data_IF_592048273751
#
_entry.id   IF_592048273751
#
_cell.length_a   1.000
_cell.length_b   1.000
_cell.length_c   1.000
_cell.angle_alpha   90.00
_cell.angle_beta   90.00
_cell.angle_gamma   90.00
#
_symmetry.space_group_name_H-M   'P 1'
#
loop_
_entity.id
_entity.type
_entity.pdbx_description
1 polymer ?
#
# COMPACT_ATOMS: atom_id res chain seq x y z
N UNK A 1 31.50 47.67 83.78
CA UNK A 1 31.41 46.41 82.91
C UNK A 1 32.05 46.43 81.65
N UNK A 2 33.04 46.17 81.33
CA UNK A 2 33.10 44.65 81.30
C UNK A 2 32.89 43.92 79.87
N UNK A 3 33.78 44.48 78.48
CA UNK A 3 33.72 44.11 77.56
C UNK A 3 35.23 42.75 77.79
N UNK A 4 34.47 41.41 77.45
CA UNK A 4 35.53 40.66 76.85
C UNK A 4 35.03 39.84 75.41
N UNK A 5 35.99 39.18 74.79
CA UNK A 5 36.62 39.36 73.93
C UNK A 5 36.75 38.34 72.70
N UNK A 6 37.26 38.16 71.41
CA UNK A 6 37.22 37.28 70.34
C UNK A 6 37.89 35.84 70.53
N UNK A 7 37.41 35.71 69.68
CA UNK A 7 37.86 33.88 69.54
C UNK A 7 37.40 33.05 68.09
N UNK A 8 39.17 32.29 67.64
CA UNK A 8 39.22 32.47 66.01
C UNK A 8 38.34 31.76 65.30
N UNK A 9 38.94 31.44 64.33
CA UNK A 9 39.55 30.79 63.02
C UNK A 9 38.44 28.91 62.98
N UNK A 10 37.81 28.75 61.77
CA UNK A 10 37.63 27.26 61.69
C UNK A 10 38.29 27.67 59.88
N UNK A 11 38.74 27.20 59.23
CA UNK A 11 39.36 27.11 58.01
C UNK A 11 39.75 25.90 57.78
N UNK A 12 39.37 24.70 57.42
CA UNK A 12 39.89 23.15 57.06
C UNK A 12 38.91 22.53 57.17
N UNK A 13 38.31 22.83 55.80
CA UNK A 13 37.19 21.53 55.06
C UNK A 13 37.34 21.78 53.50
N UNK A 14 37.97 22.65 52.90
CA UNK A 14 37.71 22.95 51.22
C UNK A 14 38.48 22.24 50.67
N UNK A 15 39.56 21.51 50.90
CA UNK A 15 40.66 20.74 50.71
C UNK A 15 40.87 19.53 49.73
N UNK A 16 39.56 18.45 50.51
CA UNK A 16 40.01 17.23 50.28
C UNK A 16 38.42 16.67 49.05
N UNK A 17 37.48 17.87 48.78
CA UNK A 17 36.49 17.76 48.15
C UNK A 17 36.54 18.23 46.50
N UNK A 18 37.77 18.88 45.98
CA UNK A 18 38.14 19.56 45.10
C UNK A 18 39.23 17.94 44.44
N UNK A 19 39.72 17.25 44.86
CA UNK A 19 40.53 16.10 44.90
C UNK A 19 39.83 14.97 43.98
N UNK A 20 38.62 14.72 44.02
CA UNK A 20 37.69 13.76 43.83
C UNK A 20 37.13 14.01 42.51
N UNK A 21 36.68 15.37 42.47
CA UNK A 21 36.09 15.89 40.77
C UNK A 21 37.07 15.88 39.87
N UNK A 22 38.02 16.27 40.19
CA UNK A 22 39.31 16.39 38.70
C UNK A 22 39.73 14.62 38.43
N UNK A 23 39.45 13.45 39.64
CA UNK A 23 39.73 12.50 38.98
C UNK A 23 38.38 11.71 37.95
N UNK A 24 36.92 12.12 38.25
CA UNK A 24 36.11 11.55 37.44
C UNK A 24 35.93 12.37 36.81
N UNK A 25 36.47 13.70 36.13
CA UNK A 25 36.51 14.46 34.82
C UNK A 25 37.60 13.97 34.23
N UNK A 26 38.65 13.64 34.50
CA UNK A 26 40.05 12.77 33.42
C UNK A 26 39.39 11.32 33.60
N UNK A 27 38.85 10.82 34.09
CA UNK A 27 38.08 9.04 33.63
C UNK A 27 37.08 9.32 32.61
N UNK A 28 36.33 10.61 32.44
CA UNK A 28 35.22 10.57 31.23
C UNK A 28 36.10 10.84 30.29
N UNK A 29 36.64 11.67 30.16
CA UNK A 29 37.61 12.15 28.66
C UNK A 29 38.55 11.03 28.40
N UNK A 30 39.17 10.03 29.37
CA UNK A 30 39.77 8.78 28.67
C UNK A 30 38.35 8.35 28.03
N UNK A 31 37.49 7.86 28.71
CA UNK A 31 36.39 6.77 27.90
C UNK A 31 36.00 7.50 26.57
N UNK A 32 35.84 8.61 26.47
CA UNK A 32 35.60 9.53 25.60
C UNK A 32 36.28 9.68 24.22
N UNK A 33 37.94 9.09 24.63
CA UNK A 33 38.69 9.78 23.38
C UNK A 33 39.09 7.61 23.05
N UNK A 34 38.40 6.71 23.71
CA UNK A 34 38.56 5.63 23.30
C UNK A 34 37.45 5.17 22.34
N UNK A 35 36.43 5.86 22.73
CA UNK A 35 34.98 5.04 21.97
C UNK A 35 35.39 6.13 21.05
N UNK A 36 36.15 6.92 19.86
CA UNK A 36 35.90 7.77 18.70
C UNK A 36 36.97 7.00 18.02
N UNK A 37 37.68 5.90 18.24
CA UNK A 37 38.79 5.19 16.99
C UNK A 37 38.77 4.43 16.55
N UNK A 38 36.92 3.42 16.51
CA UNK A 38 36.52 2.56 15.90
C UNK A 38 35.01 2.88 14.91
N UNK A 39 34.94 4.10 14.58
CA UNK A 39 34.20 4.14 13.15
C UNK A 39 34.55 4.86 12.63
N UNK A 40 35.42 3.72 11.51
CA UNK A 40 35.86 3.57 9.71
C UNK A 40 35.23 2.85 9.35
N UNK A 41 34.80 2.33 9.04
CA UNK A 41 33.69 1.73 8.00
C UNK A 41 32.13 1.26 7.66
N UNK A 42 32.07 2.31 7.03
CA UNK A 42 30.46 2.46 6.62
C UNK A 42 30.78 2.26 5.11
N UNK A 43 30.35 0.94 5.01
CA UNK A 43 30.22 0.20 3.45
C UNK A 43 29.18 0.83 2.99
N UNK A 44 29.42 1.20 1.63
CA UNK A 44 27.73 2.04 1.03
C UNK A 44 26.82 1.05 1.77
N UNK A 45 26.17 1.66 2.15
CA UNK A 45 24.41 1.63 2.40
C UNK A 45 23.75 1.88 0.91
N UNK A 46 23.63 0.75 -0.06
CA UNK A 46 22.60 0.54 -0.49
C UNK A 46 21.42 0.88 -0.30
N UNK A 47 21.05 2.43 0.26
CA UNK A 47 19.65 2.66 0.05
C UNK A 47 18.81 2.16 -0.98
N UNK A 48 18.32 0.85 -0.80
CA UNK A 48 16.66 0.44 -1.42
C UNK A 48 15.63 1.48 -1.00
N UNK A 49 15.79 1.86 -2.27
CA UNK A 49 14.73 3.04 -2.41
C UNK A 49 13.60 2.12 -1.84
N UNK A 50 12.70 2.29 -0.50
CA UNK A 50 11.62 1.42 -0.98
C UNK A 50 11.02 1.79 -2.07
N UNK A 51 10.29 0.32 -2.77
CA UNK A 51 9.39 0.66 -3.75
C UNK A 51 8.44 1.42 -3.13
N UNK A 52 8.04 2.42 -4.49
CA UNK A 52 6.92 3.54 -4.75
C UNK A 52 5.42 2.89 -4.25
N UNK A 53 4.73 3.57 -3.35
CA UNK A 53 3.25 3.55 -2.69
C UNK A 53 2.80 2.84 -4.13
N UNK A 54 2.89 3.34 -5.28
CA UNK A 54 2.62 2.88 -6.39
C UNK A 54 3.02 1.50 -7.00
N UNK A 55 3.93 1.10 -6.43
CA UNK A 55 4.90 -0.18 -7.28
C UNK A 55 4.12 -1.25 -6.31
N UNK A 56 3.48 -1.30 -5.02
CA UNK A 56 2.63 -2.26 -4.84
C UNK A 56 1.45 -2.35 -5.36
N UNK A 57 0.79 -1.05 -6.17
CA UNK A 57 -0.40 -1.38 -6.61
C UNK A 57 -0.21 -1.92 -7.98
N UNK A 58 0.69 -1.86 -8.34
CA UNK A 58 1.40 -2.06 -9.94
C UNK A 58 1.98 -3.71 -9.80
N UNK A 59 2.55 -4.56 -8.52
CA UNK A 59 2.51 -5.79 -8.19
C UNK A 59 0.82 -6.19 -8.27
N UNK A 60 0.50 -5.99 -7.93
CA UNK A 60 -1.01 -6.87 -8.85
C UNK A 60 -1.32 -6.99 -10.17
N UNK A 61 -0.41 -6.37 -10.85
CA UNK A 61 -0.97 -6.23 -12.26
C UNK A 61 0.05 -6.90 -13.44
N UNK A 62 1.62 -6.83 -12.29
CA UNK A 62 2.85 -7.11 -12.73
C UNK A 62 2.75 -8.51 -12.43
N UNK A 63 2.18 -9.56 -11.57
CA UNK A 63 1.91 -10.95 -11.43
C UNK A 63 1.38 -11.28 -12.87
N UNK A 64 0.85 -10.73 -13.54
CA UNK A 64 0.22 -11.35 -15.12
C UNK A 64 1.19 -11.65 -16.02
N UNK A 65 2.70 -11.24 -15.99
CA UNK A 65 3.66 -11.58 -17.08
C UNK A 65 4.55 -12.27 -16.46
N UNK A 66 5.01 -12.22 -15.18
CA UNK A 66 6.41 -13.18 -14.66
C UNK A 66 5.92 -14.89 -14.49
N UNK A 67 4.28 -15.07 -14.50
CA UNK A 67 4.04 -16.40 -13.89
C UNK A 67 4.14 -17.78 -15.37
N UNK A 68 4.26 -17.47 -16.68
CA UNK A 68 4.72 -17.63 -17.12
C UNK A 68 6.01 -18.48 -17.69
N UNK A 69 6.93 -17.88 -17.21
CA UNK A 69 8.68 -17.51 -17.86
C UNK A 69 9.67 -18.89 -16.98
N UNK A 70 8.56 -19.87 -15.52
CA UNK A 70 9.15 -21.27 -15.27
C UNK A 70 8.69 -22.33 -16.04
N UNK A 71 9.33 -22.76 -16.92
CA UNK A 71 8.82 -23.81 -17.94
C UNK A 71 9.70 -24.61 -18.89
N UNK A 72 10.66 -24.86 -18.06
CA UNK A 72 11.72 -25.70 -18.80
C UNK A 72 11.03 -26.51 -20.01
N UNK A 73 11.01 -26.50 -21.16
CA UNK A 73 10.38 -27.21 -21.86
C UNK A 73 11.99 -27.40 -23.24
N UNK A 74 12.26 -28.47 -23.15
CA UNK A 74 13.62 -29.32 -23.80
C UNK A 74 13.53 -29.16 -25.34
N UNK A 75 14.20 -28.65 -25.72
CA UNK A 75 14.66 -27.75 -27.68
C UNK A 75 14.67 -29.02 -27.86
N UNK A 76 13.46 -29.73 -28.57
CA UNK A 76 14.00 -30.56 -29.86
C UNK A 76 14.02 -29.92 -31.27
N UNK A 77 14.53 -30.11 -32.37
CA UNK A 77 15.09 -29.61 -33.52
C UNK A 77 13.80 -29.66 -34.38
N UNK A 78 13.00 -28.55 -34.68
CA UNK A 78 12.60 -28.40 -35.91
C UNK A 78 12.54 -27.20 -36.55
N UNK A 79 13.40 -27.81 -38.05
CA UNK A 79 13.88 -27.01 -39.18
C UNK A 79 12.72 -26.19 -39.76
N UNK A 80 12.62 -25.15 -39.57
CA UNK A 80 11.22 -24.27 -40.51
C UNK A 80 11.90 -23.43 -41.08
N UNK A 81 11.93 -23.11 -42.58
CA UNK A 81 12.36 -22.21 -43.48
C UNK A 81 11.98 -20.79 -43.23
N UNK A 82 12.77 -20.13 -43.58
CA UNK A 82 13.15 -18.60 -43.76
C UNK A 82 11.94 -17.98 -44.37
N UNK A 83 11.32 -17.00 -43.52
CA UNK A 83 9.80 -16.42 -43.95
C UNK A 83 9.59 -15.00 -42.31
N UNK A 84 10.83 -14.60 -41.95
CA UNK A 84 10.64 -13.55 -40.81
C UNK A 84 9.90 -12.34 -40.98
N UNK A 85 8.03 -12.75 -40.72
CA UNK A 85 7.67 -11.41 -40.84
C UNK A 85 6.86 -11.15 -39.71
N UNK A 86 6.09 -12.62 -39.05
CA UNK A 86 4.93 -12.72 -38.22
C UNK A 86 5.56 -12.19 -36.48
N UNK A 87 7.41 -12.47 -36.50
CA UNK A 87 7.38 -12.46 -35.08
C UNK A 87 7.78 -10.68 -34.57
N UNK A 88 8.00 -10.21 -35.92
CA UNK A 88 8.33 -8.64 -35.55
C UNK A 88 7.12 -7.48 -34.97
N UNK A 89 5.59 -8.31 -35.52
CA UNK A 89 4.68 -7.09 -34.77
C UNK A 89 4.13 -7.30 -33.28
N UNK A 90 4.35 -8.98 -33.05
CA UNK A 90 4.11 -9.03 -31.43
C UNK A 90 5.28 -8.88 -30.54
N UNK A 91 6.31 -8.74 -30.92
CA UNK A 91 7.73 -8.10 -30.10
C UNK A 91 7.94 -6.60 -30.30
N UNK A 92 6.89 -5.84 -31.47
CA UNK A 92 6.95 -4.43 -30.84
C UNK A 92 6.03 -3.79 -30.03
N UNK A 93 4.65 -5.11 -30.20
CA UNK A 93 3.68 -4.30 -28.93
C UNK A 93 3.62 -4.85 -27.41
N UNK A 94 4.59 -5.57 -27.50
CA UNK A 94 4.91 -5.92 -25.75
C UNK A 94 6.31 -5.38 -25.80
N UNK A 95 6.87 -4.44 -26.52
CA UNK A 95 7.97 -3.24 -26.35
C UNK A 95 7.44 -2.13 -25.89
N UNK A 96 5.77 -1.93 -26.70
CA UNK A 96 5.57 -0.85 -26.85
C UNK A 96 4.22 -0.62 -25.62
N UNK A 97 4.24 -1.66 -24.78
CA UNK A 97 3.04 -1.96 -23.48
C UNK A 97 4.71 -1.56 -22.68
N UNK A 98 5.60 -2.53 -22.49
CA UNK A 98 6.65 -2.11 -21.58
C UNK A 98 7.44 -0.62 -21.46
N UNK A 99 7.43 0.30 -22.62
CA UNK A 99 7.45 1.38 -23.15
C UNK A 99 6.42 2.54 -21.77
N UNK A 100 4.66 1.85 -21.93
CA UNK A 100 3.90 2.54 -21.46
C UNK A 100 3.67 2.29 -20.17
N UNK A 101 3.92 1.16 -19.73
CA UNK A 101 4.21 0.91 -17.97
C UNK A 101 5.62 1.83 -17.76
N UNK A 102 6.43 1.73 -18.26
CA UNK A 102 8.18 2.48 -17.80
C UNK A 102 7.35 4.12 -17.38
N UNK A 103 6.79 4.49 -18.69
CA UNK A 103 6.25 6.35 -18.63
C UNK A 103 5.36 6.33 -17.61
N UNK A 104 4.09 5.76 -17.22
CA UNK A 104 3.91 5.43 -16.01
C UNK A 104 4.20 5.26 -14.76
N UNK A 105 4.94 4.55 -14.79
CA UNK A 105 6.03 4.00 -13.36
C UNK A 105 6.64 5.42 -13.07
N UNK A 106 7.53 6.17 -14.31
CA UNK A 106 8.51 7.16 -14.03
C UNK A 106 7.48 8.00 -13.54
N UNK A 107 6.51 8.54 -13.83
CA UNK A 107 5.64 9.57 -13.68
C UNK A 107 4.82 9.57 -12.27
N UNK A 108 5.07 8.72 -11.90
CA UNK A 108 3.97 7.63 -10.57
C UNK A 108 4.83 8.26 -8.86
N UNK A 109 6.34 7.97 -9.85
CA UNK A 109 7.39 8.77 -9.32
C UNK A 109 7.11 10.55 -8.45
N UNK A 110 6.13 10.93 -9.54
CA UNK A 110 6.20 12.18 -8.92
C UNK A 110 5.34 12.61 -8.34
N UNK A 111 4.44 11.36 -8.20
CA UNK A 111 2.80 11.49 -7.45
C UNK A 111 3.23 11.62 -5.61
N UNK A 112 2.96 12.87 -4.86
CA UNK A 112 3.03 12.22 -3.23
C UNK A 112 2.26 11.33 -2.85
N UNK A 113 2.44 10.05 -2.44
CA UNK A 113 1.79 9.10 -1.78
C UNK A 113 2.05 8.34 -0.79
N UNK A 114 1.40 7.71 0.55
CA UNK A 114 1.32 7.22 1.43
C UNK A 114 0.81 5.46 0.95
N UNK A 115 1.87 4.67 2.08
CA UNK A 115 1.37 3.25 1.96
C UNK A 115 0.15 3.28 3.05
N UNK A 116 -0.26 3.34 3.18
CA UNK A 116 -1.48 3.54 4.67
C UNK A 116 -2.44 2.43 4.19
N UNK A 117 -3.42 2.52 2.55
CA UNK A 117 -4.19 1.84 2.53
C UNK A 117 -3.98 0.45 1.71
N UNK A 118 -2.63 0.00 1.13
CA UNK A 118 -2.23 -1.00 0.80
C UNK A 118 -2.98 -2.14 0.40
N UNK A 119 -4.08 -2.43 1.29
CA UNK A 119 -5.21 -3.77 1.20
C UNK A 119 -6.30 -3.06 0.02
N UNK A 120 -6.20 -1.61 0.57
CA UNK A 120 -7.66 -1.26 -0.54
C UNK A 120 -6.85 -0.39 -1.52
N UNK A 121 -7.01 -1.02 -2.44
CA UNK A 121 -6.01 -0.35 -3.96
C UNK A 121 -6.38 0.89 -4.18
N UNK A 122 -6.87 2.19 -3.69
CA UNK A 122 -7.64 3.44 -3.50
C UNK A 122 -6.18 4.38 -4.04
N UNK A 123 -6.55 5.18 -4.57
CA UNK A 123 -5.16 6.07 -5.00
C UNK A 123 -4.87 7.09 -3.56
N UNK A 124 -3.68 6.87 -3.53
CA UNK A 124 -2.98 6.80 -1.69
C UNK A 124 -2.36 8.21 -1.98
N UNK A 125 -3.36 8.94 -2.60
CA UNK A 125 -2.24 10.62 -2.94
C UNK A 125 -2.31 11.16 -1.78
N UNK A 126 -1.24 12.28 -1.64
CA UNK A 126 -1.13 13.08 -0.73
C UNK A 126 -2.12 14.65 -0.64
N UNK A 127 -2.25 15.13 -1.88
CA UNK A 127 -3.19 16.36 -2.21
C UNK A 127 -3.79 16.32 -3.04
N UNK A 128 -4.95 17.35 -3.65
CA UNK A 128 -5.73 17.79 -5.08
C UNK A 128 -4.66 17.49 -6.21
N UNK A 129 -3.86 17.93 -5.99
CA UNK A 129 -2.78 18.05 -7.41
C UNK A 129 -2.02 17.24 -7.70
N UNK A 130 -1.72 16.21 -6.55
CA UNK A 130 -1.05 14.97 -6.48
C UNK A 130 -2.35 13.82 -7.18
N UNK A 131 -3.70 13.91 -6.96
CA UNK A 131 -4.45 13.80 -7.56
C UNK A 131 -4.85 13.74 -9.10
N UNK A 132 -4.65 14.94 -8.98
CA UNK A 132 -4.54 15.80 -10.91
C UNK A 132 -3.50 15.30 -11.69
N UNK A 133 -2.39 15.34 -11.05
CA UNK A 133 -1.39 14.43 -11.60
C UNK A 133 -1.33 12.77 -11.63
N UNK A 134 -1.68 12.12 -10.68
CA UNK A 134 -2.11 10.48 -11.00
C UNK A 134 -3.03 10.78 -12.18
N UNK A 135 -4.37 11.32 -11.82
CA UNK A 135 -5.52 11.04 -13.24
C UNK A 135 -4.92 11.07 -14.42
N UNK A 136 -4.19 12.26 -14.95
CA UNK A 136 -3.55 12.61 -15.95
C UNK A 136 -2.30 11.93 -16.20
N UNK A 137 -1.70 11.26 -15.58
CA UNK A 137 -0.68 10.29 -16.33
C UNK A 137 -1.81 8.72 -16.47
N UNK A 138 -2.53 8.34 -15.38
CA UNK A 138 -3.77 7.25 -15.80
C UNK A 138 -4.10 7.23 -17.20
N UNK A 139 -4.83 8.42 -17.52
CA UNK A 139 -5.27 8.93 -19.01
C UNK A 139 -4.50 8.69 -20.20
N UNK A 140 -3.05 9.48 -19.90
CA UNK A 140 -1.91 9.14 -20.92
C UNK A 140 -1.42 7.85 -20.93
N UNK A 141 -1.36 6.78 -19.85
CA UNK A 141 -1.10 5.45 -20.07
C UNK A 141 -2.11 4.73 -20.81
N UNK A 142 -3.00 5.10 -20.17
CA UNK A 142 -4.33 4.57 -21.33
C UNK A 142 -4.77 4.59 -22.89
N UNK A 143 -4.06 5.93 -23.21
CA UNK A 143 -3.89 6.65 -24.22
C UNK A 143 -2.78 5.62 -25.07
N UNK A 144 -1.83 5.29 -24.42
CA UNK A 144 -0.24 4.83 -25.00
C UNK A 144 -1.05 3.40 -25.02
N UNK A 145 -1.70 2.78 -24.39
CA UNK A 145 -2.04 1.11 -24.29
C UNK A 145 -2.77 0.99 -25.48
N UNK A 146 -3.82 1.98 -25.84
CA UNK A 146 -4.77 1.96 -27.27
C UNK A 146 -4.06 1.81 -28.05
N UNK A 147 -3.32 3.13 -28.26
CA UNK A 147 -2.27 3.35 -29.14
C UNK A 147 -1.39 2.10 -29.92
N UNK A 148 -0.91 0.94 -28.73
CA UNK A 148 -0.04 -0.02 -28.81
C UNK A 148 -1.11 -1.30 -29.35
N UNK A 149 -2.13 -0.77 -29.39
CA UNK A 149 -3.35 -1.72 -29.74
C UNK A 149 -3.88 -2.88 -29.00
N UNK A 150 -3.69 -2.48 -27.69
CA UNK A 150 -4.55 -3.04 -26.60
C UNK A 150 -5.77 -2.66 -26.19
N UNK A 151 -6.68 -3.24 -25.53
CA UNK A 151 -7.63 -2.66 -24.98
C UNK A 151 -7.81 -2.95 -23.46
N UNK A 152 -7.65 -1.94 -22.67
CA UNK A 152 -8.31 -1.86 -21.15
C UNK A 152 -9.24 -2.27 -20.67
N UNK A 153 -10.00 -3.19 -20.43
CA UNK A 153 -10.93 -3.93 -20.11
C UNK A 153 -11.62 -2.75 -18.73
N UNK A 154 -11.13 -2.87 -18.24
CA UNK A 154 -11.56 -2.04 -16.86
C UNK A 154 -10.14 -1.29 -16.20
N UNK A 155 -9.88 -0.02 -15.66
CA UNK A 155 -9.03 -0.14 -15.04
C UNK A 155 -9.94 1.10 -13.75
N UNK A 156 -9.61 0.05 -12.46
CA UNK A 156 -9.94 0.96 -11.40
C UNK A 156 -9.34 2.14 -10.74
N UNK A 157 -8.28 2.40 -11.22
CA UNK A 157 -7.72 4.33 -11.30
C UNK A 157 -8.72 4.79 -12.31
N UNK A 158 -8.90 4.49 -13.31
CA UNK A 158 -10.15 5.71 -13.98
C UNK A 158 -11.25 5.42 -13.06
N UNK A 159 -12.16 4.58 -12.65
CA UNK A 159 -12.81 4.86 -11.72
C UNK A 159 -12.72 5.84 -10.97
N UNK A 160 -11.57 6.41 -10.27
CA UNK A 160 -11.19 7.18 -9.32
C UNK A 160 -11.35 8.70 -9.93
N UNK A 161 -10.68 8.67 -11.15
CA UNK A 161 -10.34 9.64 -11.98
C UNK A 161 -11.72 10.21 -12.56
N UNK A 162 -12.33 9.25 -13.14
CA UNK A 162 -13.24 10.06 -13.97
C UNK A 162 -14.94 10.03 -13.44
N UNK A 163 -14.78 9.36 -12.00
CA UNK A 163 -16.47 9.15 -11.86
C UNK A 163 -16.55 9.81 -10.31
N UNK A 164 -15.42 9.65 -9.49
CA UNK A 164 -15.30 10.15 -8.07
C UNK A 164 -13.90 10.91 -7.66
N UNK A 165 -13.47 11.78 -8.45
CA UNK A 165 -12.47 12.78 -8.62
C UNK A 165 -12.97 13.38 -7.01
N UNK A 166 -14.37 14.32 -7.49
CA UNK A 166 -14.38 14.93 -6.51
C UNK A 166 -14.68 14.94 -4.94
N UNK A 167 -15.60 13.73 -4.60
CA UNK A 167 -15.35 12.77 -3.55
C UNK A 167 -13.89 12.55 -2.70
N UNK A 168 -13.26 11.75 -3.78
CA UNK A 168 -12.11 11.57 -3.18
C UNK A 168 -11.79 13.21 -2.89
N UNK A 169 -11.31 13.73 -3.59
CA UNK A 169 -10.53 15.49 -3.40
C UNK A 169 -11.13 16.09 -1.81
N UNK A 170 -12.44 15.82 -1.79
CA UNK A 170 -13.12 15.74 -0.34
C UNK A 170 -12.27 15.10 0.84
N UNK A 171 -12.07 13.88 0.60
CA UNK A 171 -11.19 12.63 1.52
C UNK A 171 -9.85 12.90 1.95
N UNK A 172 -9.42 13.54 1.21
CA UNK A 172 -7.83 13.82 0.89
C UNK A 172 -6.97 13.84 1.66
N UNK A 173 -7.58 15.11 2.88
CA UNK A 173 -6.89 15.81 4.09
C UNK A 173 -7.17 14.84 5.27
N UNK A 174 -8.26 13.82 5.19
CA UNK A 174 -8.64 13.35 6.36
C UNK A 174 -7.49 12.22 5.94
N UNK A 175 -7.65 11.77 5.01
CA UNK A 175 -6.83 9.89 4.78
C UNK A 175 -5.27 10.70 4.67
N UNK A 176 -4.47 12.28 4.88
CA UNK A 176 -3.20 12.28 4.62
C UNK A 176 -3.23 12.34 5.76
N UNK A 177 -4.01 12.77 6.89
CA UNK A 177 -3.68 13.42 8.38
C UNK A 177 -3.85 11.84 9.25
N UNK A 178 -4.36 10.63 8.44
CA UNK A 178 -4.68 9.60 9.33
C UNK A 178 -3.94 8.53 8.62
N UNK A 179 -3.24 8.89 7.67
CA UNK A 179 -2.28 7.63 7.20
C UNK A 179 -0.84 7.28 7.47
N UNK A 180 -0.14 7.99 8.55
CA UNK A 180 0.79 7.82 9.24
C UNK A 180 0.24 6.75 10.79
N UNK A 181 -1.07 7.25 10.93
CA UNK A 181 -2.02 6.40 12.51
C UNK A 181 -2.39 4.76 11.84
N UNK A 182 -2.32 4.72 10.08
CA UNK A 182 -2.89 3.39 9.38
C UNK A 182 -1.83 2.86 9.41
N UNK A 183 -0.65 3.19 8.95
CA UNK A 183 0.56 2.37 8.96
C UNK A 183 1.48 1.83 9.84
N UNK A 184 1.23 2.53 11.35
CA UNK A 184 1.80 2.08 12.56
C UNK A 184 0.29 0.87 13.25
N UNK A 185 -0.69 1.28 13.29
CA UNK A 185 -2.09 0.64 13.98
C UNK A 185 -2.52 -0.40 13.38
N UNK A 186 -2.93 -0.23 11.80
CA UNK A 186 -3.64 -1.39 11.31
C UNK A 186 -2.75 -2.35 10.43
N UNK A 187 -1.95 -1.96 10.00
CA UNK A 187 -1.32 -2.66 8.93
C UNK A 187 0.05 -3.72 10.22
N UNK A 188 0.46 -3.70 11.25
CA UNK A 188 0.75 -4.70 11.76
C UNK A 188 -0.70 -5.73 12.32
N UNK A 189 -1.84 -5.27 12.54
CA UNK A 189 -2.65 -5.40 13.00
C UNK A 189 -3.53 -6.93 12.16
N UNK A 190 -3.43 -6.10 10.84
CA UNK A 190 -4.93 -7.06 9.41
C UNK A 190 -3.25 -7.62 8.48
N UNK A 191 -1.91 -7.70 9.35
CA UNK A 191 -0.95 -8.52 8.34
C UNK A 191 -0.38 -7.26 6.86
N UNK A 192 0.81 -8.32 6.63
CA UNK A 192 1.52 -7.72 5.77
C UNK A 192 0.25 -7.52 4.03
N UNK A 193 0.47 -6.48 2.88
CA UNK A 193 0.21 -6.90 1.94
C UNK A 193 0.17 -7.78 1.15
N UNK A 194 0.17 -8.52 0.34
CA UNK A 194 0.62 -9.62 -0.64
C UNK A 194 -0.08 -9.64 -2.07
N UNK A 195 0.73 -9.92 -2.59
CA UNK A 195 0.07 -9.77 -4.06
C UNK A 195 -1.38 -10.69 -4.30
N UNK A 196 -2.28 -9.87 -5.33
CA UNK A 196 -3.18 -10.33 -5.09
C UNK A 196 -3.22 -12.18 -6.16
N UNK A 197 -3.38 -13.24 -5.12
CA UNK A 197 -3.71 -14.15 -6.06
C UNK A 197 -4.69 -15.10 -6.50
N UNK A 198 -4.96 -14.90 -7.77
CA UNK A 198 -6.21 -14.85 -9.33
C UNK A 198 -6.50 -16.26 -8.76
N UNK A 199 -7.30 -16.27 -7.43
CA UNK A 199 -7.63 -17.86 -7.17
C UNK A 199 -9.22 -17.33 -6.67
N UNK A 200 -9.89 -18.58 -6.13
CA UNK A 200 -10.98 -18.62 -5.25
C UNK A 200 -10.57 -18.40 -3.68
N UNK A 201 -10.15 -18.99 -3.15
CA UNK A 201 -8.94 -19.10 -2.07
C UNK A 201 -8.17 -17.56 -2.09
N UNK A 202 -7.52 -17.52 -3.27
CA UNK A 202 -6.70 -16.00 -2.88
C UNK A 202 -7.48 -14.72 -2.70
N UNK A 203 -9.23 -14.39 -3.29
CA UNK A 203 -9.62 -13.88 -3.18
C UNK A 203 -10.57 -13.81 -2.03
N UNK A 204 -11.02 -14.81 -1.53
CA UNK A 204 -11.36 -15.37 -0.07
C UNK A 204 -10.12 -14.42 0.67
N UNK A 205 -9.11 -15.26 1.03
CA UNK A 205 -7.89 -14.52 1.40
C UNK A 205 -7.42 -13.24 1.57
N UNK A 206 -7.48 -11.96 0.22
CA UNK A 206 -7.59 -10.62 -0.01
C UNK A 206 -8.66 -10.13 0.86
N UNK A 207 -10.18 -10.39 0.54
CA UNK A 207 -11.02 -10.07 1.19
C UNK A 207 -11.23 -10.02 2.77
N UNK A 208 -10.77 -11.28 3.80
CA UNK A 208 -10.36 -11.26 5.33
C UNK A 208 -9.28 -10.02 5.64
N UNK A 209 -8.30 -9.95 4.47
CA UNK A 209 -7.83 -8.53 4.91
C UNK A 209 -8.50 -7.41 4.84
N UNK A 210 -9.43 -6.84 3.45
CA UNK A 210 -9.74 -5.84 3.23
C UNK A 210 -10.97 -5.66 4.74
N UNK A 211 -12.03 -6.95 4.83
CA UNK A 211 -12.36 -6.75 6.03
C UNK A 211 -11.80 -5.97 7.29
N UNK A 212 -10.62 -6.48 7.60
CA UNK A 212 -10.41 -6.10 8.64
C UNK A 212 -9.41 -4.69 8.51
N UNK A 213 -9.10 -4.45 7.34
CA UNK A 213 -8.32 -3.15 6.63
C UNK A 213 -9.25 -1.95 6.47
N UNK A 214 -10.81 -2.35 6.23
CA UNK A 214 -11.86 -1.45 6.81
C UNK A 214 -12.29 -1.10 8.41
N UNK A 215 -12.59 -2.00 9.42
CA UNK A 215 -12.66 -2.06 10.26
C UNK A 215 -11.77 -1.43 11.27
N UNK A 216 -10.39 -1.18 11.16
CA UNK A 216 -9.50 -0.64 11.64
C UNK A 216 -9.37 0.82 11.18
N UNK A 217 -9.46 1.03 9.82
CA UNK A 217 -9.14 2.36 8.96
C UNK A 217 -10.28 3.04 9.45
N UNK A 218 -11.83 2.64 9.22
CA UNK A 218 -12.85 3.45 10.16
C UNK A 218 -12.82 3.94 11.29
N UNK A 219 -11.96 2.96 12.14
CA UNK A 219 -12.14 3.17 14.01
C UNK A 219 -10.97 4.43 13.65
N UNK A 220 -9.70 4.59 12.66
CA UNK A 220 -9.01 5.31 13.06
C UNK A 220 -9.52 6.77 12.00
N UNK A 221 -10.14 6.55 11.18
CA UNK A 221 -10.68 8.02 10.61
C UNK A 221 -12.02 8.69 11.40
N UNK A 222 -12.57 7.88 11.63
CA UNK A 222 -13.65 8.58 12.66
C UNK A 222 -12.60 9.56 13.65
N UNK A 223 -11.72 8.96 14.44
CA UNK A 223 -10.98 9.19 15.62
C UNK A 223 -10.35 10.58 15.22
N UNK A 224 -9.72 10.45 14.35
CA UNK A 224 -8.75 11.65 13.89
C UNK A 224 -9.32 12.73 12.98
N UNK A 225 -10.10 12.32 12.04
CA UNK A 225 -11.12 13.58 11.32
C UNK A 225 -12.05 13.65 11.77
N UNK A 226 -12.73 12.98 12.91
CA UNK A 226 -14.46 13.17 13.13
C UNK A 226 -15.37 12.50 13.34
N UNK A 227 -16.51 11.92 14.13
CA UNK A 227 -16.93 10.75 13.48
C UNK A 227 -18.27 10.98 12.65
N UNK A 228 -18.17 12.04 12.08
CA UNK A 228 -19.13 12.43 11.03
C UNK A 228 -18.37 12.04 8.90
N UNK A 229 -17.26 12.62 9.87
CA UNK A 229 -16.39 12.85 8.17
C UNK A 229 -15.92 11.55 8.35
N UNK A 230 -14.99 11.42 9.03
CA UNK A 230 -14.01 9.76 9.14
C UNK A 230 -15.31 8.77 8.71
N UNK A 231 -16.47 8.81 8.90
CA UNK A 231 -17.43 7.68 8.62
C UNK A 231 -17.57 8.00 6.90
N UNK A 232 -17.79 9.00 6.56
CA UNK A 232 -18.28 9.31 5.03
C UNK A 232 -16.98 8.81 4.69
N UNK A 233 -15.61 8.98 4.53
CA UNK A 233 -14.59 8.45 4.18
C UNK A 233 -14.58 7.32 4.30
N UNK A 234 -14.47 6.69 5.69
CA UNK A 234 -14.34 5.33 5.41
C UNK A 234 -15.84 4.49 4.60
N UNK A 235 -17.13 5.09 4.52
CA UNK A 235 -17.55 4.88 3.73
C UNK A 235 -17.53 4.41 1.98
N UNK A 236 -16.63 5.72 1.69
CA UNK A 236 -16.13 5.82 0.75
C UNK A 236 -15.12 4.89 0.06
N UNK A 237 -14.36 4.41 0.83
CA UNK A 237 -13.20 3.32 0.73
C UNK A 237 -13.84 2.05 0.84
N UNK A 238 -15.10 1.89 1.63
CA UNK A 238 -15.92 0.52 1.70
C UNK A 238 -16.60 0.47 -0.05
N UNK A 239 -16.68 1.29 -0.15
CA UNK A 239 -18.01 1.32 -1.73
C UNK A 239 -16.60 0.84 -2.87
N UNK A 240 -15.59 1.48 -2.69
CA UNK A 240 -14.68 1.19 -3.51
C UNK A 240 -14.15 0.04 -3.70
N UNK A 241 -14.14 -0.47 -2.47
CA UNK A 241 -13.24 -2.01 -2.44
C UNK A 241 -14.83 -2.77 -3.08
N UNK A 242 -16.01 -2.85 -2.58
CA UNK A 242 -16.67 -3.44 -3.30
C UNK A 242 -16.79 -3.74 -4.67
N UNK A 243 -16.59 -2.46 -5.76
CA UNK A 243 -16.20 -2.79 -7.11
C UNK A 243 -15.17 -3.53 -7.45
N UNK A 244 -13.85 -3.12 -6.71
CA UNK A 244 -12.85 -3.54 -7.07
C UNK A 244 -13.29 -5.19 -6.81
N UNK A 245 -13.45 -5.63 -5.54
CA UNK A 245 -13.77 -7.19 -5.69
C UNK A 245 -15.04 -7.83 -6.44
N UNK A 246 -16.06 -7.76 -6.83
CA UNK A 246 -16.70 -7.45 -7.64
C UNK A 246 -16.36 -7.29 -9.37
N UNK A 247 -14.89 -6.90 -9.67
CA UNK A 247 -14.20 -6.79 -10.82
C UNK A 247 -13.63 -7.73 -10.57
N UNK A 248 -12.83 -8.01 -9.96
CA UNK A 248 -11.94 -9.40 -9.36
C UNK A 248 -12.71 -10.39 -10.29
N UNK A 249 -14.05 -10.96 -9.36
CA UNK A 249 -14.56 -12.22 -8.99
C UNK A 249 -15.00 -12.22 -10.28
N UNK A 250 -15.85 -11.45 -11.39
CA UNK A 250 -16.67 -11.48 -12.19
C UNK A 250 -15.53 -11.91 -13.44
N UNK A 251 -14.45 -10.91 -13.73
CA UNK A 251 -13.38 -10.89 -14.55
C UNK A 251 -12.86 -12.59 -14.33
N UNK A 252 -12.65 -12.81 -13.11
CA UNK A 252 -12.04 -14.23 -13.18
C UNK A 252 -13.09 -15.47 -13.61
N UNK A 253 -14.54 -15.40 -13.15
CA UNK A 253 -15.49 -16.18 -13.58
C UNK A 253 -15.84 -16.27 -14.98
N UNK A 254 -15.52 -14.91 -15.64
CA UNK A 254 -15.28 -15.20 -17.27
C UNK A 254 -14.27 -15.98 -17.67
N UNK A 255 -12.96 -15.23 -17.38
CA UNK A 255 -11.76 -16.07 -17.67
C UNK A 255 -11.91 -17.65 -17.78
N UNK A 256 -12.63 -18.05 -16.54
CA UNK A 256 -12.70 -19.47 -16.08
C UNK A 256 -13.76 -20.41 -17.01
N UNK A 257 -14.81 -19.45 -17.60
CA UNK A 257 -16.26 -19.93 -17.60
C UNK A 257 -17.41 -20.46 -17.15
N UNK A 258 -16.54 -19.78 -15.52
CA UNK A 258 -18.05 -20.26 -14.58
C UNK A 258 -18.82 -19.09 -13.87
N UNK A 259 -20.12 -19.84 -13.11
CA UNK A 259 -20.81 -18.71 -12.86
C UNK A 259 -20.12 -17.80 -11.44
N UNK A 260 -20.44 -16.72 -11.64
CA UNK A 260 -19.85 -15.47 -10.80
C UNK A 260 -20.53 -15.63 -9.19
N UNK A 261 -21.71 -16.44 -10.08
CA UNK A 261 -22.03 -16.17 -8.03
C UNK A 261 -21.77 -17.44 -7.25
N UNK A 262 -21.52 -18.44 -7.86
CA UNK A 262 -21.45 -19.69 -7.20
C UNK A 262 -19.15 -19.84 -6.73
N UNK A 263 -18.40 -19.27 -7.47
CA UNK A 263 -17.35 -18.84 -6.54
C UNK A 263 -16.97 -18.14 -5.82
N UNK A 264 -18.20 -17.58 -5.90
CA UNK A 264 -17.82 -15.85 -5.08
C UNK A 264 -17.60 -16.52 -3.51
N UNK A 265 -16.02 -16.02 -2.98
CA UNK A 265 -16.37 -15.94 -1.49
C UNK A 265 -16.61 -15.68 -0.97
N UNK A 266 -17.13 -16.63 0.31
CA UNK A 266 -18.17 -15.79 1.54
C UNK A 266 -17.54 -14.97 2.02
N UNK A 267 -16.12 -14.51 1.89
CA UNK A 267 -15.42 -13.73 2.82
C UNK A 267 -15.31 -12.02 2.11
N UNK A 268 -15.73 -12.57 0.74
CA UNK A 268 -16.22 -11.24 -0.10
C UNK A 268 -17.31 -10.77 -0.10
N UNK A 269 -18.16 -11.91 0.06
CA UNK A 269 -19.77 -11.37 0.62
C UNK A 269 -19.97 -10.97 1.36
N UNK A 270 -19.42 -10.53 2.97
CA UNK A 270 -19.10 -9.93 3.72
C UNK A 270 -18.88 -8.12 3.42
N UNK A 271 -18.13 -7.93 2.67
CA UNK A 271 -17.67 -6.89 2.55
C UNK A 271 -18.88 -6.14 1.86
N UNK A 272 -19.88 -6.63 1.31
CA UNK A 272 -21.19 -6.07 0.95
C UNK A 272 -22.45 -6.10 1.87
N UNK A 273 -22.16 -6.51 3.68
CA UNK A 273 -22.91 -6.31 4.13
C UNK A 273 -23.00 -5.83 5.08
N UNK A 274 -23.80 -5.11 5.90
CA UNK A 274 -23.98 -3.91 7.38
C UNK A 274 -23.18 -3.81 8.14
N UNK A 275 -21.72 -3.45 8.55
CA UNK A 275 -20.67 -3.99 9.42
C UNK A 275 -20.16 -5.06 9.10
N UNK A 276 -20.20 -5.57 8.32
CA UNK A 276 -19.49 -6.79 7.46
C UNK A 276 -20.14 -8.18 8.37
N UNK A 277 -21.42 -7.97 8.44
CA UNK A 277 -22.34 -9.33 9.36
C UNK A 277 -23.92 -9.84 8.41
N UNK A 278 -23.07 -11.10 8.02
CA UNK A 278 -23.51 -12.40 7.45
C UNK A 278 -25.13 -12.17 7.66
N UNK A 279 -25.48 -11.65 8.97
CA UNK A 279 -27.01 -12.35 9.32
C UNK A 279 -27.90 -10.93 8.68
N UNK A 280 -27.43 -10.08 8.61
CA UNK A 280 -28.43 -8.91 7.53
C UNK A 280 -28.66 -8.83 6.07
N UNK A 281 -27.62 -9.52 5.72
CA UNK A 281 -26.99 -9.28 4.35
C UNK A 281 -27.93 -9.49 3.17
N UNK A 282 -28.11 -8.25 2.47
CA UNK A 282 -29.37 -8.34 1.36
C UNK A 282 -28.99 -9.08 0.45
N UNK A 283 -27.60 -9.36 -0.05
CA UNK A 283 -27.14 -9.70 -0.94
C UNK A 283 -27.27 -11.38 -0.47
N UNK A 284 -27.11 -12.04 0.06
CA UNK A 284 -27.18 -13.56 0.36
C UNK A 284 -28.35 -13.80 0.10
N UNK A 285 -30.08 -12.86 0.78
CA UNK A 285 -31.11 -12.95 0.97
C UNK A 285 -31.43 -13.30 -0.57
N UNK A 286 -31.05 -12.42 -1.80
CA UNK A 286 -31.30 -12.85 -3.06
C UNK A 286 -30.79 -13.79 -3.98
N UNK A 287 -29.71 -14.07 -3.08
CA UNK A 287 -29.18 -15.31 -4.35
C UNK A 287 -29.54 -16.84 -3.56
N UNK A 288 -30.05 -16.86 -2.52
CA UNK A 288 -30.90 -17.76 -2.09
C UNK A 288 -32.38 -18.14 -2.09
N UNK A 289 -32.96 -17.27 -2.77
CA UNK A 289 -34.07 -16.58 -3.54
C UNK A 289 -33.91 -17.18 -5.45
N UNK A 290 -33.15 -16.94 -6.08
CA UNK A 290 -32.61 -16.83 -7.16
C UNK A 290 -32.29 -18.55 -7.35
N UNK A 291 -31.69 -19.31 -6.83
CA UNK A 291 -31.63 -21.12 -6.03
C UNK A 291 -32.82 -21.84 -6.02
N UNK A 292 -33.13 -21.11 -5.35
CA UNK A 292 -34.86 -21.44 -4.99
C UNK A 292 -35.74 -21.88 -6.21
N UNK A 293 -35.79 -21.00 -7.74
CA UNK A 293 -36.25 -20.69 -8.79
C UNK A 293 -35.39 -21.63 -9.93
N UNK A 294 -34.13 -21.67 -9.76
CA UNK A 294 -33.55 -22.94 -10.50
C UNK A 294 -33.21 -24.18 -10.51
N UNK A 295 -34.17 -24.39 -9.19
CA UNK A 295 -34.43 -26.33 -9.07
C UNK A 295 -35.79 -26.62 -8.97
#
# INVERSE_FOLDING_TARGET
>A
MQLPPLQPFRSFKTFFKMRSICVHLLMLSVIYSIGNAKRKQLGRFRVRRAPSSFALAYLQRGAETESEETGEVPREHIRIPEGSRRRDFVVNDAKCLSRCNKELTTGMDMVDAHTAFGSIDVPSVMSTKDLELFCSLDAAHSQCIDDCGYSVQFNLREYICRRKREEMTEFIPCYRSTAPFLTRYCRPRCGAYHSLEHSTQGYGARCRQLLCGHTCTEYLLRRVCGAEEGRRASDFLVHFSRIQVDFWISDYARNQRLNAADIYPTQCLRLHCDGFDLKNCSRIQNRVVARRHTN
#
